data_IF_581617830244
#
_entry.id   IF_581617830244
#
_cell.length_a   1.000
_cell.length_b   1.000
_cell.length_c   1.000
_cell.angle_alpha   90.00
_cell.angle_beta   90.00
_cell.angle_gamma   90.00
#
_symmetry.space_group_name_H-M   'P 1'
#
loop_
_entity.id
_entity.type
_entity.pdbx_description
1 polymer ?
#
# COMPACT_ATOMS: atom_id res chain seq x y z
N UNK A 1 -4.21 -3.24 -18.83
CA UNK A 1 -5.07 -3.82 -17.60
C UNK A 1 -5.51 -2.43 -17.24
N UNK A 2 -6.91 -2.96 -17.27
CA UNK A 2 -7.71 -1.78 -16.59
C UNK A 2 -7.46 -1.20 -14.97
N UNK A 3 -6.43 -0.55 -15.07
CA UNK A 3 -5.63 0.08 -13.64
C UNK A 3 -5.86 1.66 -13.30
N UNK A 4 -6.37 2.17 -12.37
CA UNK A 4 -6.73 3.68 -12.28
C UNK A 4 -5.43 4.33 -12.45
N UNK A 5 -5.33 5.20 -13.69
CA UNK A 5 -4.13 5.78 -13.91
C UNK A 5 -2.96 6.70 -12.68
N UNK A 6 -3.96 7.23 -11.71
CA UNK A 6 -3.47 7.53 -10.72
C UNK A 6 -2.22 6.81 -9.72
N UNK A 7 -3.16 5.56 -9.78
CA UNK A 7 -2.22 4.06 -9.16
C UNK A 7 -1.04 3.90 -10.10
N UNK A 8 -1.00 4.14 -11.33
CA UNK A 8 -0.54 3.34 -12.64
C UNK A 8 0.62 4.66 -12.31
N UNK A 9 0.31 5.67 -12.52
CA UNK A 9 1.73 6.64 -11.97
C UNK A 9 2.65 6.83 -11.04
N UNK A 10 1.68 6.48 -9.90
CA UNK A 10 2.53 6.19 -8.79
C UNK A 10 3.50 4.72 -8.86
N UNK A 11 2.77 3.74 -9.41
CA UNK A 11 3.63 2.64 -9.60
C UNK A 11 5.02 2.44 -10.81
N UNK A 12 4.74 3.66 -11.65
CA UNK A 12 5.85 3.95 -12.24
C UNK A 12 6.91 4.95 -11.31
N UNK A 13 6.15 6.16 -10.54
CA UNK A 13 7.47 7.04 -9.97
C UNK A 13 7.95 6.13 -9.13
N UNK A 14 7.49 4.87 -8.33
CA UNK A 14 7.84 4.01 -7.40
C UNK A 14 9.47 3.39 -7.82
N UNK A 15 9.36 3.16 -9.02
CA UNK A 15 10.57 2.59 -10.14
C UNK A 15 9.84 0.62 -10.64
N UNK A 16 8.90 0.62 -10.52
CA UNK A 16 8.42 -0.83 -11.37
C UNK A 16 8.24 -0.38 -12.47
N UNK A 17 9.45 -0.60 -12.91
CA UNK A 17 9.66 -0.66 -14.39
C UNK A 17 8.63 -1.74 -15.18
N UNK A 18 9.30 -3.22 -14.75
CA UNK A 18 8.48 -4.62 -15.06
C UNK A 18 8.02 -5.02 -13.66
N UNK A 19 6.86 -5.43 -13.64
CA UNK A 19 5.78 -6.35 -12.52
C UNK A 19 6.64 -7.82 -12.91
N UNK A 20 7.00 -8.04 -11.21
CA UNK A 20 7.05 -9.60 -11.24
C UNK A 20 6.55 -10.49 -11.69
N UNK A 21 6.53 -11.88 -11.85
CA UNK A 21 6.03 -12.77 -12.51
C UNK A 21 4.93 -13.03 -11.18
N UNK A 22 5.16 -13.00 -9.80
CA UNK A 22 4.05 -13.43 -8.79
C UNK A 22 2.37 -11.62 -9.16
N UNK A 23 3.47 -10.94 -9.07
CA UNK A 23 2.72 -9.95 -9.66
C UNK A 23 1.59 -9.84 -10.68
N UNK A 24 2.09 -10.26 -11.63
CA UNK A 24 1.40 -10.15 -12.83
C UNK A 24 0.08 -11.32 -12.65
N UNK A 25 0.52 -12.74 -12.17
CA UNK A 25 -0.64 -13.77 -11.96
C UNK A 25 -1.33 -13.27 -10.89
N UNK A 26 -1.03 -12.53 -9.65
CA UNK A 26 -1.74 -12.60 -8.87
C UNK A 26 -3.00 -11.49 -9.12
N UNK A 27 -2.10 -10.02 -9.34
CA UNK A 27 -2.95 -8.81 -9.50
C UNK A 27 -4.38 -9.30 -9.91
N UNK A 28 -4.34 -9.69 -11.32
CA UNK A 28 -5.71 -9.71 -11.86
C UNK A 28 -6.65 -10.34 -11.45
N UNK A 29 -6.33 -11.76 -11.01
CA UNK A 29 -7.58 -12.25 -10.19
C UNK A 29 -8.32 -11.52 -8.53
N UNK A 30 -7.14 -10.77 -8.08
CA UNK A 30 -7.42 -10.09 -6.89
C UNK A 30 -8.55 -8.81 -7.31
N UNK A 31 -8.36 -8.12 -8.20
CA UNK A 31 -9.10 -7.19 -9.21
C UNK A 31 -10.36 -7.59 -9.55
N UNK A 32 -10.65 -9.01 -10.03
CA UNK A 32 -12.05 -9.55 -10.18
C UNK A 32 -12.80 -9.91 -8.68
N UNK A 33 -12.06 -9.54 -7.83
CA UNK A 33 -12.41 -10.03 -6.20
C UNK A 33 -12.59 -11.53 -6.58
N UNK A 34 -11.26 -12.33 -6.56
CA UNK A 34 -11.06 -13.73 -6.65
C UNK A 34 -10.40 -13.84 -5.10
N UNK A 35 -10.72 -14.78 -4.38
CA UNK A 35 -9.75 -15.39 -3.57
C UNK A 35 -8.80 -16.01 -3.85
N UNK A 36 -7.47 -15.24 -3.76
CA UNK A 36 -5.83 -15.99 -4.32
C UNK A 36 -5.07 -16.35 -2.98
N UNK A 37 -4.39 -17.46 -3.15
CA UNK A 37 -3.02 -17.84 -2.66
C UNK A 37 -2.18 -17.57 -3.41
N UNK A 38 -1.10 -16.48 -3.03
CA UNK A 38 0.25 -16.01 -3.90
C UNK A 38 1.23 -17.28 -2.87
N UNK A 39 1.83 -18.23 -3.72
CA UNK A 39 3.04 -18.84 -2.94
C UNK A 39 3.88 -18.17 -3.90
N UNK A 40 4.95 -17.77 -3.75
CA UNK A 40 6.75 -16.98 -3.86
C UNK A 40 7.42 -17.33 -3.55
N UNK A 41 8.67 -18.24 -3.86
CA UNK A 41 9.86 -17.91 -3.55
C UNK A 41 10.69 -16.32 -3.83
N UNK A 42 10.51 -15.45 -2.88
CA UNK A 42 11.02 -14.27 -3.09
C UNK A 42 12.54 -14.29 -2.30
N UNK A 43 13.49 -14.13 -3.63
CA UNK A 43 14.68 -13.70 -2.88
C UNK A 43 14.98 -12.58 -2.02
N UNK A 44 13.66 -11.56 -1.91
CA UNK A 44 13.86 -10.15 -1.38
C UNK A 44 12.91 -9.21 -1.10
N UNK A 45 11.56 -10.30 -0.36
CA UNK A 45 10.73 -9.99 0.27
C UNK A 45 9.61 -8.78 -0.09
N UNK A 46 10.12 -8.06 -1.43
CA UNK A 46 9.96 -6.44 -1.71
C UNK A 46 8.76 -7.18 -2.65
N UNK A 47 8.48 -8.23 -3.57
CA UNK A 47 7.80 -8.51 -4.48
C UNK A 47 5.80 -8.30 -4.04
N UNK A 48 6.02 -9.44 -3.11
CA UNK A 48 4.56 -9.91 -2.06
C UNK A 48 4.01 -8.40 -1.77
N UNK A 49 4.61 -7.63 -0.60
CA UNK A 49 4.34 -6.34 -0.10
C UNK A 49 3.64 -5.40 -1.19
N UNK A 50 4.86 -5.20 -2.20
CA UNK A 50 4.41 -4.25 -2.86
C UNK A 50 2.71 -4.93 -3.90
N UNK A 51 2.88 -6.15 -4.38
CA UNK A 51 1.56 -7.08 -5.33
C UNK A 51 0.51 -6.53 -4.07
N UNK A 52 0.62 -6.58 -2.92
CA UNK A 52 -0.96 -6.38 -1.71
C UNK A 52 -1.04 -4.93 -2.21
N UNK A 53 0.09 -3.95 -1.82
CA UNK A 53 0.25 -2.74 -1.92
C UNK A 53 -1.27 -2.02 -3.00
N UNK A 54 -0.52 -2.95 -4.24
CA UNK A 54 -0.99 -2.17 -5.78
C UNK A 54 -2.16 -2.38 -5.80
N UNK A 55 -2.44 -3.96 -5.35
CA UNK A 55 -4.09 -4.68 -5.18
C UNK A 55 -4.99 -3.53 -4.32
N UNK A 56 -4.63 -3.02 -3.23
CA UNK A 56 -5.23 -2.34 -1.94
C UNK A 56 -5.49 -0.95 -2.53
N UNK A 57 -4.77 -0.43 -3.89
CA UNK A 57 -4.42 1.09 -4.08
C UNK A 57 -6.11 1.03 -5.24
N UNK A 58 -5.91 -0.24 -6.01
CA UNK A 58 -7.02 -0.11 -6.79
C UNK A 58 -8.45 -0.76 -6.69
N UNK A 59 -8.29 -1.37 -5.42
CA UNK A 59 -9.53 -2.01 -5.11
C UNK A 59 -10.89 -0.54 -4.29
N UNK A 60 -10.08 0.00 -3.42
CA UNK A 60 -10.64 0.87 -2.66
C UNK A 60 -11.05 1.61 -2.96
N UNK A 61 -12.41 2.44 -2.99
CA UNK A 61 -13.18 3.47 -3.23
C UNK A 61 -12.55 4.70 -2.56
N UNK A 62 -11.80 5.47 -3.28
CA UNK A 62 -11.65 7.13 -2.45
C UNK A 62 -13.04 7.72 -2.00
N UNK A 63 -14.12 7.71 -2.73
CA UNK A 63 -15.11 8.28 -2.38
C UNK A 63 -15.65 7.76 -1.14
N UNK A 64 -15.31 6.76 -0.30
CA UNK A 64 -15.81 6.56 0.47
C UNK A 64 -14.45 7.09 1.64
N UNK A 65 -14.70 7.13 2.71
CA UNK A 65 -13.69 7.40 3.94
C UNK A 65 -13.66 6.08 4.83
N UNK A 66 -14.51 5.36 5.19
CA UNK A 66 -14.60 4.18 5.59
C UNK A 66 -13.52 3.31 5.62
N UNK A 67 -13.43 2.37 6.49
CA UNK A 67 -12.08 1.64 6.58
C UNK A 67 -12.92 0.15 5.35
N UNK A 68 -11.74 0.03 4.28
CA UNK A 68 -12.17 -0.71 3.24
C UNK A 68 -11.45 -1.92 2.86
N UNK A 69 -10.03 -1.82 3.71
CA UNK A 69 -9.12 -3.57 3.95
C UNK A 69 -8.72 -3.13 5.15
N UNK A 70 -8.13 -4.62 5.40
CA UNK A 70 -7.50 -5.23 6.65
C UNK A 70 -6.43 -6.39 5.91
N UNK A 71 -4.75 -5.92 6.48
CA UNK A 71 -3.91 -6.24 6.15
C UNK A 71 -3.12 -7.03 7.37
N UNK A 72 -3.37 -8.39 7.76
CA UNK A 72 -2.44 -9.24 8.49
C UNK A 72 -1.11 -9.34 8.13
N UNK A 73 -0.36 -8.84 9.06
CA UNK A 73 1.54 -8.94 8.95
C UNK A 73 2.09 -10.28 9.88
N UNK A 74 2.46 -10.44 10.38
CA UNK A 74 3.19 -11.59 11.33
C UNK A 74 4.13 -10.85 11.90
N UNK A 75 4.57 -9.92 11.64
CA UNK A 75 5.63 -8.97 12.38
C UNK A 75 5.27 -7.50 12.20
N UNK A 76 6.28 -6.77 13.84
CA UNK A 76 5.75 -5.57 13.67
C UNK A 76 6.40 -4.95 12.24
N UNK A 77 7.33 -5.41 11.65
CA UNK A 77 8.51 -4.45 11.23
C UNK A 77 7.58 -5.11 9.53
N UNK A 78 7.38 -5.69 9.04
CA UNK A 78 6.48 -6.25 8.56
C UNK A 78 5.36 -5.29 8.09
N UNK A 79 4.46 -4.82 9.14
CA UNK A 79 3.10 -4.09 9.06
C UNK A 79 3.93 -2.85 9.14
N UNK A 80 4.75 -1.96 9.36
CA UNK A 80 4.84 -0.83 9.04
C UNK A 80 5.30 -0.77 7.39
N UNK A 81 6.05 -1.60 7.00
CA UNK A 81 7.13 -1.77 5.41
C UNK A 81 5.43 -1.40 4.55
N UNK A 82 4.68 -2.32 4.93
CA UNK A 82 3.67 -2.40 3.98
C UNK A 82 2.56 -1.51 3.90
N UNK A 83 2.45 -0.39 5.52
CA UNK A 83 1.87 0.46 5.51
C UNK A 83 2.59 1.52 4.67
N UNK A 84 4.00 2.34 5.19
CA UNK A 84 4.55 2.99 3.72
C UNK A 84 4.93 2.52 2.57
N UNK A 85 4.76 1.16 2.03
CA UNK A 85 4.29 0.70 0.29
C UNK A 85 3.02 1.39 0.11
N UNK A 86 2.11 1.19 0.71
CA UNK A 86 1.03 1.43 0.87
C UNK A 86 0.34 3.20 0.33
N UNK A 87 1.01 3.65 1.48
CA UNK A 87 1.17 5.53 0.90
C UNK A 87 1.95 5.67 0.46
N UNK A 88 3.49 4.96 -0.27
CA UNK A 88 4.30 5.30 -1.24
C UNK A 88 3.39 4.92 -2.91
N UNK A 89 2.36 4.04 -3.02
CA UNK A 89 1.85 3.83 -4.00
C UNK A 89 0.53 4.50 -4.12
N UNK A 90 -0.10 4.99 -3.03
CA UNK A 90 -1.21 5.83 -2.51
C UNK A 90 -0.80 7.22 -3.06
N UNK A 91 0.45 7.94 -3.42
CA UNK A 91 1.03 8.95 -3.13
C UNK A 91 -0.02 9.83 -4.23
N UNK A 92 -0.96 9.62 -5.42
CA UNK A 92 -1.47 10.29 -6.27
C UNK A 92 -2.67 9.91 -6.09
N UNK A 93 -3.41 9.27 -4.75
CA UNK A 93 -4.34 8.87 -4.72
C UNK A 93 -4.98 9.54 -3.47
N UNK A 94 -6.02 9.35 -2.98
CA UNK A 94 -6.66 10.13 -1.68
C UNK A 94 -6.91 8.43 -0.64
N UNK A 95 -5.83 7.80 -0.72
CA UNK A 95 -5.75 6.59 0.15
C UNK A 95 -4.87 6.78 1.41
N UNK A 96 -5.52 6.23 2.58
CA UNK A 96 -4.31 6.49 3.75
C UNK A 96 -4.76 4.65 4.29
N UNK A 97 -3.23 4.22 4.84
CA UNK A 97 -2.89 3.50 5.42
C UNK A 97 -2.79 3.73 6.80
N UNK A 98 -2.65 2.75 8.17
CA UNK A 98 -2.09 2.66 9.14
C UNK A 98 -1.58 1.48 9.80
N UNK A 99 -0.87 0.98 10.15
CA UNK A 99 -0.24 0.02 11.38
C UNK A 99 -0.74 0.33 12.70
N UNK A 100 -1.26 -0.74 12.85
CA UNK A 100 -1.56 -1.41 14.23
C UNK A 100 -0.75 -2.12 15.15
N UNK A 101 0.58 -1.50 15.73
CA UNK A 101 1.54 -2.25 16.08
C UNK A 101 1.61 -2.08 17.74
N UNK A 102 1.55 -3.29 18.60
CA UNK A 102 1.56 -3.50 20.16
C UNK A 102 3.04 -2.78 20.42
N UNK A 103 3.01 -2.09 21.38
CA UNK A 103 3.82 -0.99 21.89
C UNK A 103 3.37 0.28 21.52
N UNK A 104 2.25 0.30 20.68
CA UNK A 104 1.90 1.78 20.64
C UNK A 104 0.39 1.97 21.10
N UNK A 105 -0.51 3.06 20.93
CA UNK A 105 -1.56 3.53 21.74
C UNK A 105 -2.29 2.99 20.38
N UNK A 106 -3.24 2.04 20.75
CA UNK A 106 -4.46 1.46 19.73
C UNK A 106 -4.91 2.54 19.61
N UNK A 107 -5.55 2.90 20.82
CA UNK A 107 -6.41 4.47 20.74
C UNK A 107 -5.97 5.49 19.84
N UNK A 108 -4.61 5.89 19.88
CA UNK A 108 -3.81 6.64 18.53
C UNK A 108 -4.07 6.53 17.76
N UNK A 109 -4.20 5.16 17.32
CA UNK A 109 -4.16 4.65 15.86
C UNK A 109 -5.93 4.82 15.36
N UNK A 110 -6.69 4.52 16.08
CA UNK A 110 -8.15 4.25 16.39
C UNK A 110 -8.36 6.13 15.99
N UNK A 111 -7.68 6.85 16.82
CA UNK A 111 -8.27 8.65 16.10
C UNK A 111 -7.78 8.82 15.39
N UNK A 112 -6.83 8.60 15.10
CA UNK A 112 -6.11 8.56 13.33
C UNK A 112 -7.05 8.38 12.51
N UNK A 113 -7.90 7.34 12.56
CA UNK A 113 -8.46 6.28 11.81
C UNK A 113 -9.65 7.53 11.43
N UNK A 114 -10.47 8.08 12.64
CA UNK A 114 -11.35 8.94 13.23
C UNK A 114 -11.49 9.95 12.30
N UNK A 115 -10.05 10.88 12.76
CA UNK A 115 -9.68 12.18 12.29
C UNK A 115 -9.95 12.25 10.95
N UNK A 116 -9.20 11.24 10.62
CA UNK A 116 -8.83 10.97 8.95
C UNK A 116 -10.10 11.03 8.19
N UNK A 117 -11.04 10.83 8.54
CA UNK A 117 -12.24 10.98 7.94
C UNK A 117 -12.93 12.29 8.15
N UNK A 118 -12.55 13.41 8.81
CA UNK A 118 -12.84 14.50 8.78
C UNK A 118 -12.03 15.78 8.17
N UNK A 119 -10.44 15.13 7.84
CA UNK A 119 -9.33 16.04 7.12
C UNK A 119 -9.52 16.19 5.61
N UNK A 120 -10.48 17.28 5.45
CA UNK A 120 -10.13 17.89 3.57
C UNK A 120 -9.01 18.71 3.11
N UNK A 121 -8.31 18.78 4.03
CA UNK A 121 -7.12 20.04 3.77
C UNK A 121 -5.72 19.91 3.56
N UNK A 122 -5.30 18.69 4.13
CA UNK A 122 -3.91 18.68 4.32
C UNK A 122 -2.96 17.62 2.61
N UNK A 123 -2.86 18.53 1.90
CA UNK A 123 -2.01 18.38 0.93
C UNK A 123 -0.94 18.81 1.26
N UNK A 124 0.42 18.35 1.09
CA UNK A 124 1.83 18.41 0.98
C UNK A 124 2.71 18.05 2.38
N UNK A 125 2.94 17.06 2.85
CA UNK A 125 4.18 16.27 2.70
C UNK A 125 5.71 15.60 2.62
N UNK A 126 5.80 16.13 1.37
CA UNK A 126 6.94 15.52 0.55
C UNK A 126 7.62 15.48 1.72
N UNK A 127 8.12 14.31 2.62
CA UNK A 127 9.45 13.76 3.03
C UNK A 127 10.39 13.21 2.10
N UNK A 128 11.30 13.41 1.29
CA UNK A 128 12.51 13.11 0.16
C UNK A 128 12.96 11.95 0.26
N UNK A 129 12.42 11.13 -0.05
CA UNK A 129 13.42 9.97 -0.04
C UNK A 129 14.70 10.39 -0.43
N UNK A 130 15.68 9.73 -0.07
CA UNK A 130 16.89 9.42 -0.89
C UNK A 130 16.89 7.91 -1.03
N UNK A 131 17.32 7.41 -1.68
CA UNK A 131 17.31 6.01 -2.51
C UNK A 131 18.41 4.91 -1.71
N UNK A 132 17.93 3.72 -1.01
CA UNK A 132 19.12 3.45 -0.54
C UNK A 132 20.07 2.10 -1.28
N UNK A 133 19.89 2.44 -2.24
CA UNK A 133 20.82 2.23 -3.37
C UNK A 133 21.54 2.92 -3.88
N UNK A 134 21.45 4.58 -3.36
CA UNK A 134 22.45 5.69 -4.06
C UNK A 134 23.72 5.41 -3.22
N UNK A 135 23.96 4.16 -2.21
CA UNK A 135 24.99 4.60 -1.47
C UNK A 135 26.09 3.91 -1.36
N UNK A 136 26.44 2.97 -2.50
CA UNK A 136 27.24 1.96 -2.87
C UNK A 136 28.16 2.67 -4.14
#
# INVERSE_FOLDING_TARGET
MGMNDKVLRSVYDYGFKKPSEIQQRAVLPILKGREVIAQAQTQSGTGKTSMIAISVCQLVNTSSRKIQVLVLSPSREFASQTEKTIESIGLHTNIRAYACIGGKSVGDVIKKLEISHDDSKRHGAVQGYSNPLDAC
#
